data_IF_495189160839
#
_entry.id   IF_495189160839
#
_cell.length_a   1.000
_cell.length_b   1.000
_cell.length_c   1.000
_cell.angle_alpha   90.00
_cell.angle_beta   90.00
_cell.angle_gamma   90.00
#
_symmetry.space_group_name_H-M   'P 1'
#
loop_
_entity.id
_entity.type
_entity.pdbx_description
1 polymer ?
#
# COMPACT_ATOMS: atom_id res chain seq x y z
N UNK A 1 -15.87 8.27 10.11
CA UNK A 1 -16.82 7.88 8.95
C UNK A 1 -17.31 8.80 8.08
N UNK A 2 -17.41 10.22 8.12
CA UNK A 2 -17.28 11.58 6.92
C UNK A 2 -16.31 11.78 6.02
N UNK A 3 -15.07 10.95 6.11
CA UNK A 3 -13.89 11.63 5.47
C UNK A 3 -13.72 10.81 4.16
N UNK A 4 -14.05 9.50 4.26
CA UNK A 4 -14.13 8.56 3.11
C UNK A 4 -14.94 9.80 1.76
N UNK A 5 -16.15 9.72 2.17
CA UNK A 5 -16.95 10.33 1.24
C UNK A 5 -16.51 11.48 0.38
N UNK A 6 -15.87 12.53 1.23
CA UNK A 6 -15.28 13.87 0.93
C UNK A 6 -14.10 13.60 -0.17
N UNK A 7 -13.63 12.53 -0.26
CA UNK A 7 -12.54 12.41 -1.48
C UNK A 7 -12.90 11.78 -2.89
N UNK A 8 -13.94 11.24 -2.59
CA UNK A 8 -14.93 10.73 -4.18
C UNK A 8 -15.90 11.43 -4.21
N UNK A 9 -16.17 12.66 -3.82
CA UNK A 9 -16.99 13.62 -4.21
C UNK A 9 -16.22 14.64 -4.73
N UNK A 10 -14.58 14.66 -4.98
CA UNK A 10 -14.01 15.60 -5.55
C UNK A 10 -13.29 14.89 -7.28
N UNK A 11 -13.47 13.56 -7.12
CA UNK A 11 -13.08 13.33 -8.44
C UNK A 11 -14.19 13.21 -9.61
N UNK A 12 -15.10 14.06 -9.37
CA UNK A 12 -16.48 14.38 -10.28
C UNK A 12 -15.98 15.83 -11.15
N UNK A 13 -15.11 16.30 -11.01
CA UNK A 13 -14.84 17.66 -11.56
C UNK A 13 -13.63 17.23 -12.60
N UNK A 14 -13.70 16.27 -13.29
CA UNK A 14 -13.05 15.63 -14.43
C UNK A 14 -13.57 16.35 -15.61
N UNK A 15 -13.20 17.14 -16.03
CA UNK A 15 -13.85 17.92 -17.56
C UNK A 15 -13.46 16.91 -18.63
N UNK A 16 -14.62 16.22 -19.10
CA UNK A 16 -15.16 15.68 -20.84
C UNK A 16 -15.15 16.59 -21.59
N UNK A 17 -13.69 17.23 -22.22
CA UNK A 17 -14.00 17.66 -23.22
C UNK A 17 -14.70 17.43 -24.33
N UNK A 18 -16.19 17.18 -24.47
CA UNK A 18 -16.55 16.93 -25.87
C UNK A 18 -16.07 17.69 -27.33
N UNK A 19 -15.73 17.00 -27.93
CA UNK A 19 -15.40 17.34 -29.86
C UNK A 19 -16.87 17.28 -30.32
N UNK A 20 -17.15 17.76 -30.62
CA UNK A 20 -18.28 18.42 -31.57
C UNK A 20 -17.41 17.87 -33.07
N UNK A 21 -18.04 16.74 -33.67
CA UNK A 21 -17.54 15.74 -34.72
C UNK A 21 -18.67 16.07 -36.19
N UNK A 22 -18.59 17.02 -36.66
CA UNK A 22 -19.87 17.47 -37.73
C UNK A 22 -19.73 16.13 -38.75
N UNK A 23 -21.01 15.68 -38.80
CA UNK A 23 -21.53 14.59 -39.62
C UNK A 23 -22.27 14.89 -41.09
N UNK A 24 -21.91 14.50 -42.20
CA UNK A 24 -22.42 15.08 -43.82
C UNK A 24 -22.86 13.64 -43.88
N UNK A 25 -24.43 14.06 -44.19
CA UNK A 25 -24.90 13.31 -44.52
C UNK A 25 -25.56 13.08 -46.47
N UNK A 26 -25.14 12.01 -46.45
CA UNK A 26 -25.70 11.69 -47.84
C UNK A 26 -26.41 9.93 -48.09
N UNK A 27 -28.01 10.29 -47.69
CA UNK A 27 -28.68 9.44 -48.29
C UNK A 27 -28.61 8.78 -49.51
N UNK A 28 -29.16 7.18 -49.35
CA UNK A 28 -29.94 6.35 -49.99
C UNK A 28 -31.20 5.64 -49.88
N UNK A 29 -31.91 6.12 -50.35
CA UNK A 29 -32.77 5.23 -50.27
C UNK A 29 -33.10 3.69 -50.33
N UNK A 30 -33.86 2.67 -49.96
CA UNK A 30 -33.95 1.51 -50.03
C UNK A 30 -35.51 0.89 -49.46
N UNK A 31 -36.27 1.02 -49.75
CA UNK A 31 -37.77 0.05 -48.89
C UNK A 31 -37.78 -1.45 -49.00
N UNK A 32 -38.38 -1.31 -47.70
CA UNK A 32 -38.29 -3.16 -47.95
C UNK A 32 -39.41 -3.17 -46.41
N UNK A 33 -40.82 -3.71 -46.57
CA UNK A 33 -41.74 -3.76 -46.45
C UNK A 33 -41.86 -5.04 -44.92
N UNK A 34 -41.78 -5.02 -43.59
CA UNK A 34 -42.58 -6.05 -42.84
C UNK A 34 -42.83 -5.14 -41.44
N UNK A 35 -44.01 -5.74 -41.49
CA UNK A 35 -45.07 -5.12 -40.56
C UNK A 35 -44.44 -6.14 -39.00
N UNK A 36 -44.18 -5.42 -38.03
CA UNK A 36 -44.25 -6.28 -36.58
C UNK A 36 -45.11 -5.89 -35.88
N UNK A 37 -45.92 -6.15 -35.04
CA UNK A 37 -46.90 -5.46 -34.21
C UNK A 37 -46.06 -5.00 -32.95
N UNK A 38 -46.85 -3.79 -32.60
CA UNK A 38 -45.97 -3.15 -31.68
C UNK A 38 -46.87 -3.88 -30.31
N UNK A 39 -46.40 -4.50 -29.14
CA UNK A 39 -47.25 -4.66 -27.76
C UNK A 39 -46.20 -3.47 -27.29
N UNK A 40 -47.26 -2.53 -26.75
CA UNK A 40 -46.59 -2.05 -25.84
C UNK A 40 -46.75 -2.34 -24.28
N UNK A 41 -45.83 -2.94 -23.75
CA UNK A 41 -45.88 -3.35 -22.27
C UNK A 41 -45.29 -2.16 -21.53
N UNK A 42 -45.88 -0.95 -20.71
CA UNK A 42 -45.83 -0.23 -20.23
C UNK A 42 -45.41 -1.06 -18.76
N UNK A 43 -44.48 -1.12 -18.81
CA UNK A 43 -44.02 -1.50 -17.11
C UNK A 43 -42.76 -0.36 -16.89
N UNK A 44 -43.00 0.73 -16.36
CA UNK A 44 -42.07 2.37 -16.20
C UNK A 44 -40.92 1.76 -15.36
N UNK A 45 -40.30 0.59 -15.15
CA UNK A 45 -39.47 0.16 -14.40
C UNK A 45 -38.14 1.54 -15.01
N UNK A 46 -37.71 2.37 -14.24
CA UNK A 46 -36.70 3.57 -14.72
C UNK A 46 -35.62 1.96 -14.60
N UNK A 47 -34.98 2.40 -15.66
CA UNK A 47 -33.64 1.61 -15.09
C UNK A 47 -32.75 1.89 -14.54
N UNK A 48 -32.58 1.79 -13.53
CA UNK A 48 -31.58 2.09 -12.06
C UNK A 48 -30.46 1.85 -12.44
N UNK A 49 -29.63 3.03 -13.21
CA UNK A 49 -28.35 3.40 -13.79
C UNK A 49 -27.15 2.96 -12.50
N UNK A 50 -26.88 1.26 -12.72
CA UNK A 50 -25.74 0.98 -11.83
C UNK A 50 -24.53 1.96 -11.72
N UNK A 51 -23.94 2.24 -10.82
CA UNK A 51 -22.81 2.72 -10.94
C UNK A 51 -21.74 1.64 -10.60
N UNK A 52 -20.91 1.60 -11.67
CA UNK A 52 -19.29 0.70 -11.24
C UNK A 52 -18.30 1.87 -11.00
N UNK A 53 -17.89 1.41 -10.05
CA UNK A 53 -16.59 2.27 -9.29
C UNK A 53 -15.27 1.54 -9.38
N UNK A 54 -14.46 1.24 -9.93
CA UNK A 54 -13.06 0.95 -9.80
C UNK A 54 -12.11 1.42 -8.75
N UNK A 55 -11.38 1.01 -7.23
CA UNK A 55 -10.62 1.91 -6.93
C UNK A 55 -9.36 0.60 -7.08
N UNK A 56 -8.31 1.70 -7.29
CA UNK A 56 -6.66 0.89 -7.04
C UNK A 56 -6.15 1.52 -5.89
N UNK A 57 -5.99 0.79 -4.65
CA UNK A 57 -5.75 0.55 -3.32
C UNK A 57 -3.93 -0.47 -3.40
N UNK A 58 -3.19 1.11 -3.59
CA UNK A 58 -1.73 0.82 -3.51
C UNK A 58 -1.58 0.82 -1.97
N UNK A 59 -0.32 0.05 -1.79
CA UNK A 59 -0.05 -0.34 0.19
C UNK A 59 1.55 -1.12 -0.21
N UNK A 60 2.02 -0.44 1.14
CA UNK A 60 2.98 -1.29 1.52
C UNK A 60 2.65 -3.01 1.82
N UNK A 61 3.91 -4.06 2.01
CA UNK A 61 2.93 -5.30 1.64
C UNK A 61 2.53 -5.84 2.74
N UNK A 62 3.15 -5.12 4.10
CA UNK A 62 2.43 -5.95 5.30
C UNK A 62 1.24 -5.46 5.33
N UNK A 63 0.22 -4.29 5.09
CA UNK A 63 -0.49 -3.93 5.36
C UNK A 63 -1.78 -4.67 4.56
N UNK A 64 -1.16 -5.83 3.96
CA UNK A 64 -2.13 -6.51 2.69
C UNK A 64 -3.17 -7.23 3.72
N UNK A 65 -2.85 -8.04 5.04
CA UNK A 65 -3.92 -8.54 5.71
C UNK A 65 -5.11 -7.42 6.20
N UNK A 66 -4.21 -6.64 6.56
CA UNK A 66 -5.64 -5.14 6.79
C UNK A 66 -6.14 -5.44 5.79
N UNK A 67 -5.75 -5.17 4.57
CA UNK A 67 -6.76 -4.15 3.28
C UNK A 67 -7.84 -5.97 2.96
N UNK A 68 -7.47 -6.62 3.47
CA UNK A 68 -8.00 -8.13 3.10
C UNK A 68 -9.56 -7.80 4.04
N UNK A 69 -9.35 -7.81 4.92
CA UNK A 69 -10.71 -7.71 5.95
C UNK A 69 -11.27 -6.46 5.92
N UNK A 70 -10.31 -5.51 5.92
CA UNK A 70 -11.18 -4.34 5.54
C UNK A 70 -11.87 -3.73 4.37
N UNK A 71 -11.58 -4.11 3.32
CA UNK A 71 -11.69 -3.72 2.02
C UNK A 71 -13.54 -4.41 1.65
N UNK A 72 -13.99 -5.34 2.05
CA UNK A 72 -15.11 -6.05 2.19
C UNK A 72 -16.08 -5.06 3.18
N UNK A 73 -15.65 -4.99 4.23
CA UNK A 73 -16.52 -3.90 5.01
C UNK A 73 -16.49 -2.46 4.65
N UNK A 74 -15.47 -2.00 3.74
CA UNK A 74 -15.53 -0.86 3.17
C UNK A 74 -16.84 -1.17 2.75
N UNK A 75 -16.70 -1.51 1.05
CA UNK A 75 -17.45 -2.01 0.46
C UNK A 75 -19.19 -2.33 0.64
N UNK A 76 -19.22 -2.71 1.81
CA UNK A 76 -21.01 -3.39 2.50
C UNK A 76 -21.25 -2.01 2.87
N UNK A 77 -20.44 -0.99 4.05
CA UNK A 77 -21.02 0.13 4.20
C UNK A 77 -20.94 1.02 2.85
N UNK A 78 -20.33 1.25 2.07
CA UNK A 78 -20.78 1.80 0.90
C UNK A 78 -21.91 1.54 -0.18
N UNK A 79 -21.95 0.51 -0.38
CA UNK A 79 -23.35 -0.43 -0.91
C UNK A 79 -24.75 0.22 0.03
N UNK A 80 -24.85 0.19 1.44
CA UNK A 80 -25.51 0.62 2.29
C UNK A 80 -26.22 2.24 2.14
N UNK A 81 -25.43 3.02 1.62
CA UNK A 81 -25.43 4.37 1.84
C UNK A 81 -25.82 4.80 0.17
N UNK A 82 -25.46 3.98 -0.79
CA UNK A 82 -25.24 4.01 -2.05
C UNK A 82 -25.95 2.56 -2.60
N UNK A 83 -27.14 2.16 -2.61
CA UNK A 83 -27.87 0.77 -3.43
C UNK A 83 -27.33 0.43 -4.38
N UNK A 84 -27.24 1.55 -5.33
CA UNK A 84 -27.15 1.24 -7.11
C UNK A 84 -25.83 1.54 -7.36
N UNK A 85 -24.55 1.54 -5.78
CA UNK A 85 -23.06 1.24 -6.71
C UNK A 85 -23.09 -0.26 -6.82
N UNK A 86 -21.90 -0.23 -7.54
CA UNK A 86 -20.83 -1.57 -7.22
C UNK A 86 -19.56 -1.13 -7.35
N UNK A 87 -18.54 -1.27 -6.36
CA UNK A 87 -17.52 -1.01 -6.04
C UNK A 87 -16.18 -2.07 -6.19
N UNK A 88 -15.54 -2.33 -6.65
CA UNK A 88 -14.61 -3.07 -7.47
C UNK A 88 -13.20 -2.29 -6.27
N UNK A 89 -12.61 -2.64 -5.44
CA UNK A 89 -11.27 -2.48 -5.02
C UNK A 89 -9.94 -3.61 -5.51
N UNK A 90 -9.44 -3.06 -6.59
CA UNK A 90 -8.22 -3.93 -7.06
C UNK A 90 -6.71 -3.23 -5.89
N UNK A 91 -5.99 -4.39 -5.43
CA UNK A 91 -4.82 -4.00 -4.88
C UNK A 91 -3.92 -4.20 -5.07
N UNK A 92 -2.64 -3.68 -4.65
CA UNK A 92 -1.12 -3.35 -5.50
C UNK A 92 -0.41 -3.15 -4.36
N UNK A 93 0.49 -4.56 -3.52
CA UNK A 93 1.08 -4.14 -2.52
C UNK A 93 2.87 -4.74 -2.89
N UNK A 94 3.43 -4.37 -1.83
CA UNK A 94 4.92 -4.33 -2.72
C UNK A 94 5.84 -3.24 -1.05
N UNK A 95 7.25 -3.37 -1.43
CA UNK A 95 7.95 -2.20 -0.69
C UNK A 95 7.87 -0.68 -0.74
N UNK A 96 7.29 -0.37 0.52
CA UNK A 96 6.83 0.71 0.54
C UNK A 96 7.17 2.07 -0.51
N UNK A 97 8.36 1.86 -0.38
CA UNK A 97 9.22 3.25 -1.64
C UNK A 97 9.02 2.57 -2.77
N UNK A 98 9.39 1.19 -3.26
CA UNK A 98 8.60 1.34 -4.68
C UNK A 98 7.12 1.03 -4.73
N UNK A 99 6.78 1.15 -4.29
CA UNK A 99 4.95 1.49 -4.23
C UNK A 99 4.81 2.79 -4.95
N UNK A 100 5.52 3.95 -3.87
CA UNK A 100 5.23 5.28 -4.50
C UNK A 100 5.73 5.41 -5.13
N UNK A 101 7.41 5.06 -5.65
CA UNK A 101 7.92 5.17 -7.13
C UNK A 101 6.87 5.03 -8.13
N UNK A 102 6.17 3.89 -8.23
CA UNK A 102 5.54 3.39 -8.95
C UNK A 102 3.92 4.49 -9.58
N UNK A 103 3.83 4.71 -8.68
CA UNK A 103 2.19 6.15 -8.22
C UNK A 103 3.08 7.25 -9.06
N UNK A 104 4.09 7.48 -8.27
CA UNK A 104 4.56 8.42 -8.91
C UNK A 104 5.27 8.63 -10.24
N UNK A 105 5.76 7.55 -11.22
CA UNK A 105 5.35 7.60 -12.33
C UNK A 105 4.42 7.20 -13.01
N UNK A 106 3.32 7.05 -12.48
CA UNK A 106 2.17 6.69 -13.29
C UNK A 106 1.15 5.96 -12.77
N UNK A 107 1.62 5.03 -12.14
CA UNK A 107 0.49 3.71 -11.92
C UNK A 107 -0.56 4.98 -11.06
N UNK A 108 -2.02 4.60 -11.69
CA UNK A 108 -3.22 5.11 -11.58
C UNK A 108 -3.86 4.65 -10.31
N UNK A 109 -3.57 5.04 -8.38
CA UNK A 109 -3.99 5.03 -7.62
C UNK A 109 -5.27 5.76 -7.04
N UNK A 110 -6.17 5.45 -6.39
CA UNK A 110 -6.74 6.20 -5.95
C UNK A 110 -6.59 6.01 -4.74
N UNK A 111 -6.03 5.18 -3.35
CA UNK A 111 -5.24 5.25 -2.12
C UNK A 111 -4.35 5.06 -2.60
N UNK A 112 -3.21 5.55 -1.47
CA UNK A 112 -1.91 5.50 -1.19
C UNK A 112 -1.21 5.24 0.29
N UNK A 113 -1.12 3.99 0.79
CA UNK A 113 -0.77 3.75 1.97
C UNK A 113 0.59 3.22 2.26
N UNK A 114 1.60 3.93 3.24
CA UNK A 114 3.04 3.71 3.27
C UNK A 114 3.25 3.94 4.35
N UNK A 115 4.45 3.13 4.53
CA UNK A 115 4.76 2.96 5.85
C UNK A 115 5.61 4.30 6.29
N UNK A 116 6.07 5.03 5.55
CA UNK A 116 6.26 6.20 5.90
C UNK A 116 6.51 7.86 5.46
N UNK A 117 6.79 8.73 6.10
CA UNK A 117 5.71 9.69 6.09
C UNK A 117 6.73 10.40 4.53
N UNK A 118 8.28 9.90 4.11
CA UNK A 118 8.79 10.30 3.25
C UNK A 118 8.25 10.08 1.63
N UNK A 119 7.64 8.57 1.36
CA UNK A 119 7.15 7.77 0.67
C UNK A 119 5.73 9.00 0.05
N UNK A 120 5.06 9.66 1.16
CA UNK A 120 3.86 10.30 0.55
C UNK A 120 4.34 11.65 0.47
N UNK A 121 5.42 11.96 0.69
CA UNK A 121 5.88 13.46 0.74
C UNK A 121 6.69 13.29 -0.86
N UNK A 122 6.83 12.42 -1.30
CA UNK A 122 7.33 12.22 -3.01
C UNK A 122 6.05 12.33 -3.75
N UNK A 123 4.88 11.50 -3.44
CA UNK A 123 4.01 12.03 -4.36
C UNK A 123 3.37 13.23 -4.23
N UNK A 124 3.13 14.18 -2.99
CA UNK A 124 3.03 15.54 -2.95
C UNK A 124 4.02 16.08 -4.00
N UNK A 125 5.47 16.13 -3.55
CA UNK A 125 6.06 16.70 -4.70
C UNK A 125 5.77 16.52 -5.91
N UNK A 126 5.23 15.75 -6.82
CA UNK A 126 4.88 15.66 -7.98
C UNK A 126 3.36 15.93 -8.32
N UNK A 127 3.00 16.46 -7.22
CA UNK A 127 1.18 16.82 -7.14
C UNK A 127 0.21 15.79 -7.62
N UNK A 128 0.38 14.73 -7.17
CA UNK A 128 -0.41 13.78 -6.61
C UNK A 128 -1.25 13.87 -5.03
N UNK A 129 -0.62 14.28 -4.08
CA UNK A 129 -1.57 14.52 -2.87
C UNK A 129 -0.95 16.37 -2.61
N UNK A 130 -1.81 16.30 -2.11
CA UNK A 130 -2.06 17.86 -1.20
C UNK A 130 -1.27 18.10 -0.56
N UNK A 131 -0.27 19.37 -0.21
CA UNK A 131 0.28 19.54 0.69
C UNK A 131 -0.01 19.18 2.50
N UNK A 132 -1.17 19.68 2.72
CA UNK A 132 -1.92 18.94 3.64
C UNK A 132 -2.24 18.01 3.82
N UNK A 133 -2.12 16.95 3.26
CA UNK A 133 -2.48 15.95 3.63
C UNK A 133 -2.79 14.93 4.84
N UNK A 134 -1.54 15.42 5.99
CA UNK A 134 -1.37 14.78 7.15
C UNK A 134 -2.31 15.09 7.89
N UNK A 135 -3.12 16.40 7.88
CA UNK A 135 -4.22 17.08 8.21
C UNK A 135 -5.71 17.22 8.04
N UNK A 136 -5.68 16.57 6.78
CA UNK A 136 -7.12 15.83 6.46
C UNK A 136 -7.36 14.34 7.19
N UNK A 137 -6.71 13.91 7.63
CA UNK A 137 -7.49 12.60 8.49
C UNK A 137 -6.60 13.29 9.89
N UNK A 138 -7.91 11.82 10.75
CA UNK A 138 -6.94 12.02 12.54
C UNK A 138 -5.73 11.33 12.52
N UNK A 139 -5.02 12.06 13.40
CA UNK A 139 -3.80 11.05 13.90
C UNK A 139 -2.50 11.61 12.69
N UNK A 140 -3.06 12.29 12.12
CA UNK A 140 -2.00 12.99 10.72
C UNK A 140 -1.55 12.13 10.14
N UNK A 141 -2.76 11.56 9.47
CA UNK A 141 -3.35 10.28 8.42
C UNK A 141 -2.62 9.27 8.87
N UNK A 142 -2.21 8.69 10.16
CA UNK A 142 -1.37 7.36 10.56
C UNK A 142 -2.91 6.48 11.22
N UNK A 143 -3.43 5.90 10.03
CA UNK A 143 -4.02 4.68 10.32
C UNK A 143 -3.77 3.94 11.59
N UNK A 144 -2.80 3.20 11.52
CA UNK A 144 -2.01 2.47 12.98
C UNK A 144 -0.52 2.35 12.72
N UNK A 145 0.31 1.87 14.41
CA UNK A 145 1.50 2.13 13.77
C UNK A 145 1.65 0.66 14.53
N UNK A 146 3.22 0.29 14.18
CA UNK A 146 4.13 -0.99 15.04
C UNK A 146 5.37 -0.92 15.51
N UNK A 147 5.83 -1.80 15.80
CA UNK A 147 7.31 -1.63 16.14
C UNK A 147 8.21 -2.52 15.17
N UNK A 148 9.54 -2.33 15.48
CA UNK A 148 10.84 -3.54 15.23
C UNK A 148 10.61 -4.25 15.99
N UNK A 149 10.88 -5.79 15.72
CA UNK A 149 10.75 -7.06 16.81
C UNK A 149 12.03 -7.66 16.09
N UNK A 150 12.17 -9.12 17.25
CA UNK A 150 13.30 -10.09 16.35
C UNK A 150 12.64 -10.81 16.69
N UNK A 151 11.96 -11.48 15.37
CA UNK A 151 11.55 -13.23 15.19
C UNK A 151 12.44 -14.55 15.27
N UNK A 152 13.07 -14.64 16.65
CA UNK A 152 14.09 -15.86 16.67
C UNK A 152 13.19 -17.88 16.26
N UNK A 153 14.54 -18.10 16.34
CA UNK A 153 13.92 -19.82 16.48
C UNK A 153 13.36 -19.94 17.33
N UNK A 154 13.00 -21.62 17.33
CA UNK A 154 11.99 -21.74 18.83
C UNK A 154 13.40 -22.62 19.59
N UNK A 155 13.24 -21.92 21.24
CA UNK A 155 14.18 -21.97 22.12
C UNK A 155 15.65 -20.99 22.30
N UNK A 156 15.49 -20.04 20.77
CA UNK A 156 16.37 -19.51 20.92
C UNK A 156 18.09 -19.86 20.74
N UNK A 157 18.17 -20.48 20.06
CA UNK A 157 19.57 -21.76 20.32
C UNK A 157 20.87 -20.34 20.15
N UNK A 158 20.63 -19.38 19.33
CA UNK A 158 21.60 -18.65 19.28
C UNK A 158 22.06 -17.36 20.47
N UNK A 159 20.98 -17.68 21.57
CA UNK A 159 20.87 -16.24 22.52
C UNK A 159 20.98 -15.21 21.90
N UNK A 160 19.71 -14.58 21.42
CA UNK A 160 19.77 -13.34 20.44
C UNK A 160 18.52 -12.70 21.44
N UNK A 161 18.80 -11.84 22.01
CA UNK A 161 17.99 -11.41 23.06
C UNK A 161 17.99 -9.46 22.96
N UNK A 162 19.05 -8.90 22.20
CA UNK A 162 18.71 -7.62 21.86
C UNK A 162 19.71 -7.67 20.68
N UNK A 163 19.92 -5.83 20.21
CA UNK A 163 20.52 -5.54 18.92
C UNK A 163 21.79 -5.72 19.08
N UNK A 164 22.66 -6.18 20.44
CA UNK A 164 24.06 -5.84 20.17
C UNK A 164 24.46 -7.64 19.72
N UNK A 165 23.72 -8.63 19.89
CA UNK A 165 23.54 -9.87 19.58
C UNK A 165 23.61 -9.91 18.32
N UNK A 166 22.86 -9.24 17.50
CA UNK A 166 23.04 -9.06 16.02
C UNK A 166 24.44 -9.15 15.22
N UNK A 167 25.16 -8.87 16.03
CA UNK A 167 26.82 -8.64 15.80
C UNK A 167 27.60 -10.07 15.83
N UNK A 168 26.93 -10.74 16.93
CA UNK A 168 27.91 -11.97 17.02
C UNK A 168 28.47 -12.92 15.98
N UNK A 169 29.38 -13.30 16.33
CA UNK A 169 29.54 -14.45 15.35
C UNK A 169 28.65 -15.61 14.79
N UNK A 170 28.86 -15.77 13.13
CA UNK A 170 27.94 -16.99 13.02
C UNK A 170 26.42 -16.77 13.30
N UNK A 171 25.91 -15.69 13.54
CA UNK A 171 24.12 -15.48 13.29
C UNK A 171 24.10 -14.69 12.18
N UNK A 172 22.59 -15.80 11.71
CA UNK A 172 22.47 -15.28 10.27
C UNK A 172 21.16 -14.12 10.37
N UNK A 173 20.96 -13.39 9.69
CA UNK A 173 19.96 -12.05 9.89
C UNK A 173 19.12 -12.06 8.54
N UNK A 174 17.60 -12.21 8.49
CA UNK A 174 17.46 -11.89 7.32
C UNK A 174 16.19 -10.61 7.68
N UNK A 175 16.46 -9.79 6.77
CA UNK A 175 15.74 -8.22 6.74
C UNK A 175 15.01 -7.75 5.38
N UNK A 176 13.95 -7.31 5.43
CA UNK A 176 13.59 -6.49 4.11
C UNK A 176 14.87 -5.63 3.65
N UNK A 177 14.94 -5.17 2.74
CA UNK A 177 15.81 -4.41 1.85
C UNK A 177 15.65 -2.96 2.03
N UNK A 178 16.77 -1.66 2.99
CA UNK A 178 16.29 -1.00 3.35
C UNK A 178 16.54 0.17 2.19
N UNK A 179 16.93 -0.28 1.21
CA UNK A 179 16.90 0.45 0.03
C UNK A 179 15.51 0.69 -0.99
N UNK A 180 14.50 -0.18 -0.72
CA UNK A 180 13.53 -0.39 -1.60
C UNK A 180 12.60 -0.69 -0.45
N UNK A 181 12.45 -0.57 0.76
CA UNK A 181 11.49 -0.88 1.88
C UNK A 181 11.36 -0.45 2.98
N UNK A 182 10.12 0.33 3.48
CA UNK A 182 10.35 1.33 4.93
C UNK A 182 10.68 -0.04 5.92
N UNK A 183 9.86 -1.01 5.92
CA UNK A 183 10.43 -2.34 6.80
C UNK A 183 11.83 -2.23 7.20
N UNK A 184 12.89 -2.36 6.31
CA UNK A 184 14.56 -2.37 5.92
C UNK A 184 14.76 -1.34 6.58
N UNK A 185 14.25 0.26 6.12
CA UNK A 185 14.68 1.24 6.92
C UNK A 185 14.70 1.64 8.32
N UNK A 186 13.34 1.11 8.49
CA UNK A 186 12.50 1.18 10.07
C UNK A 186 14.13 0.17 11.04
N UNK A 187 14.13 -0.86 10.52
CA UNK A 187 15.00 -2.11 10.58
C UNK A 187 16.23 -1.29 11.08
N UNK A 188 17.16 -0.79 9.98
CA UNK A 188 18.32 0.17 9.91
C UNK A 188 18.36 1.33 10.91
N UNK A 189 17.29 2.44 11.17
CA UNK A 189 17.28 2.68 11.74
C UNK A 189 17.22 2.60 13.29
N UNK A 190 16.33 1.47 13.30
CA UNK A 190 16.30 1.00 14.99
C UNK A 190 17.49 0.33 15.76
N UNK A 191 18.60 0.00 14.66
CA UNK A 191 19.91 -0.20 14.93
C UNK A 191 20.62 0.52 14.83
N UNK A 192 20.91 1.96 14.34
CA UNK A 192 21.88 2.86 13.92
C UNK A 192 20.79 3.71 15.62
N UNK A 193 19.94 3.85 16.04
CA UNK A 193 19.83 4.44 17.27
C UNK A 193 19.78 3.27 18.39
N UNK A 194 19.81 2.03 18.47
CA UNK A 194 20.81 1.37 19.47
C UNK A 194 22.00 2.23 19.51
N UNK A 195 23.05 2.03 18.60
CA UNK A 195 24.24 2.08 18.56
C UNK A 195 24.70 3.53 18.86
N UNK A 196 23.48 4.41 18.82
CA UNK A 196 23.98 5.80 18.92
C UNK A 196 23.73 5.85 21.01
N UNK A 197 22.73 4.95 21.38
CA UNK A 197 22.63 4.53 22.62
C UNK A 197 23.21 3.90 23.43
N UNK A 198 24.22 2.44 22.59
CA UNK A 198 24.95 2.07 23.38
C UNK A 198 26.29 2.70 23.42
N UNK A 199 26.76 3.87 22.29
CA UNK A 199 27.80 4.26 22.51
C UNK A 199 27.59 6.05 22.95
N UNK A 200 26.93 6.05 23.46
CA UNK A 200 27.29 7.60 24.20
C UNK A 200 26.94 8.50 23.22
N UNK A 201 25.99 8.53 22.16
CA UNK A 201 25.44 8.82 20.77
C UNK A 201 27.33 9.65 19.96
N UNK A 202 27.93 8.35 19.47
CA UNK A 202 28.98 8.58 19.39
C UNK A 202 28.72 8.36 17.86
N UNK A 203 28.27 8.78 16.69
CA UNK A 203 28.17 8.83 15.66
C UNK A 203 29.18 7.46 14.89
N UNK A 204 30.38 7.65 14.70
CA UNK A 204 31.57 6.62 14.20
C UNK A 204 31.00 5.34 14.87
N UNK A 205 31.04 5.42 16.30
CA UNK A 205 31.05 3.92 16.90
C UNK A 205 29.57 3.22 16.32
N UNK A 206 28.89 4.03 16.26
CA UNK A 206 27.10 3.72 15.79
C UNK A 206 27.15 3.14 14.56
N UNK A 207 27.94 3.80 13.43
CA UNK A 207 27.97 3.69 12.07
C UNK A 207 28.70 2.12 11.81
N UNK A 208 29.99 1.83 12.92
CA UNK A 208 30.45 0.76 12.94
C UNK A 208 30.07 -0.51 13.56
N UNK A 209 28.94 -0.30 14.60
CA UNK A 209 28.17 -1.39 14.64
C UNK A 209 27.16 -1.62 13.59
N UNK A 210 26.57 -0.68 12.97
CA UNK A 210 25.54 -1.03 11.98
C UNK A 210 26.28 -1.78 10.91
N UNK A 211 27.30 -1.46 10.73
CA UNK A 211 28.17 -2.00 9.06
C UNK A 211 28.95 -3.18 9.83
N UNK A 212 29.07 -3.68 10.90
CA UNK A 212 29.13 -4.99 11.72
C UNK A 212 27.81 -6.44 11.88
N UNK A 213 26.59 -5.37 12.02
CA UNK A 213 25.77 -6.15 11.82
C UNK A 213 24.93 -6.15 10.58
N UNK A 214 24.91 -5.15 9.84
CA UNK A 214 24.79 -6.06 8.46
C UNK A 214 25.72 -6.78 7.66
N UNK A 215 26.75 -6.88 7.91
CA UNK A 215 27.42 -8.13 7.81
C UNK A 215 26.97 -9.61 7.82
N UNK A 216 26.44 -9.85 8.68
CA UNK A 216 25.79 -10.67 9.01
C UNK A 216 24.31 -10.98 8.62
N UNK A 217 24.26 -10.56 7.64
CA UNK A 217 23.05 -10.19 6.99
C UNK A 217 22.42 -10.91 6.07
N UNK A 218 21.93 -12.18 5.90
CA UNK A 218 22.35 -13.54 5.02
C UNK A 218 21.10 -13.19 3.54
N UNK A 219 20.43 -12.61 3.76
CA UNK A 219 19.14 -12.78 3.32
C UNK A 219 18.57 -11.20 3.20
N UNK A 220 18.92 -10.21 2.09
CA UNK A 220 17.66 -9.18 1.99
C UNK A 220 16.82 -9.28 1.45
N UNK A 221 15.20 -9.16 1.70
CA UNK A 221 14.05 -9.34 0.73
C UNK A 221 13.74 -8.13 0.19
N UNK A 222 12.77 -7.72 -0.65
CA UNK A 222 12.18 -7.02 -1.13
C UNK A 222 10.43 -6.37 -0.68
N UNK A 223 10.41 -6.94 0.41
CA UNK A 223 8.88 -6.65 1.28
C UNK A 223 9.50 -7.32 2.72
N UNK A 224 8.81 -6.71 3.44
CA UNK A 224 8.66 -7.39 5.04
C UNK A 224 7.54 -8.80 4.94
N UNK A 225 6.94 -9.08 4.05
CA UNK A 225 6.35 -10.32 4.21
C UNK A 225 7.27 -11.26 3.76
N UNK A 226 7.83 -10.90 2.41
CA UNK A 226 8.78 -11.99 1.45
C UNK A 226 10.06 -12.37 3.00
N UNK A 227 10.45 -11.14 3.94
CA UNK A 227 11.58 -11.38 4.32
C UNK A 227 11.23 -12.78 5.94
N UNK A 228 9.73 -12.36 6.01
CA UNK A 228 9.11 -13.24 7.10
C UNK A 228 8.90 -14.62 6.20
N UNK A 229 8.36 -14.51 5.33
CA UNK A 229 8.52 -15.92 4.36
C UNK A 229 9.75 -16.61 4.11
N UNK A 230 10.69 -16.17 3.74
CA UNK A 230 11.71 -17.04 3.62
C UNK A 230 12.49 -17.49 5.34
N UNK A 231 12.32 -16.08 6.12
CA UNK A 231 12.80 -16.98 7.54
C UNK A 231 11.61 -17.82 8.10
N UNK A 232 10.44 -18.04 8.25
CA UNK A 232 9.31 -18.78 8.67
C UNK A 232 9.61 -19.94 7.86
N UNK A 233 9.02 -20.24 6.18
CA UNK A 233 8.61 -20.95 5.77
C UNK A 233 9.80 -21.55 5.00
N UNK A 234 11.07 -21.18 4.91
CA UNK A 234 12.35 -21.40 4.06
C UNK A 234 13.06 -21.63 5.09
N UNK A 235 13.00 -21.47 6.33
CA UNK A 235 14.28 -22.21 7.46
C UNK A 235 15.37 -21.33 7.23
N UNK A 236 15.72 -20.15 6.67
CA UNK A 236 16.61 -19.40 6.38
C UNK A 236 16.81 -18.34 7.73
N UNK A 237 18.13 -18.50 8.25
CA UNK A 237 18.27 -17.62 9.26
C UNK A 237 18.09 -17.41 10.65
N UNK A 238 18.90 -17.11 11.78
CA UNK A 238 18.69 -17.55 13.03
C UNK A 238 18.00 -16.47 13.71
N UNK A 239 17.77 -15.20 12.88
CA UNK A 239 16.71 -13.89 13.43
C UNK A 239 16.47 -13.48 12.22
N UNK A 240 15.10 -13.09 12.16
CA UNK A 240 14.50 -12.07 11.21
C UNK A 240 13.79 -10.59 12.22
N UNK A 241 14.46 -9.78 11.50
CA UNK A 241 14.45 -8.56 12.29
C UNK A 241 13.15 -7.82 11.00
N UNK A 242 12.16 -7.26 11.91
CA UNK A 242 10.45 -6.76 11.16
C UNK A 242 9.83 -6.36 11.92
N UNK A 243 8.67 -5.74 11.35
CA UNK A 243 7.96 -5.06 12.24
C UNK A 243 6.72 -6.24 12.77
N UNK A 244 6.17 -6.16 14.32
CA UNK A 244 5.72 -7.00 14.92
C UNK A 244 4.83 -7.69 14.53
N UNK A 245 3.67 -6.85 13.90
CA UNK A 245 2.57 -7.51 12.58
C UNK A 245 3.14 -8.41 11.57
N UNK A 246 4.46 -8.56 11.47
CA UNK A 246 4.78 -10.00 10.70
C UNK A 246 5.30 -11.20 11.75
N UNK A 247 5.28 -11.26 12.93
CA UNK A 247 5.89 -11.74 13.83
C UNK A 247 4.79 -13.14 14.25
#
# INVERSE_FOLDING_TARGET
>A
MTYALRYLQNSKKRNVLSIAGVALTLGLAGCSNSETETTANADGTAAVDSQNIELLNVSYDVARDFYKDYNPLFVEHYKAENPNSNVLIKQSHGGSSKQALSVANGLQADVATMNQGSDIELLEKKGLVESNWESQFPDNAVPFTSTIVFLVRKDNPKGINDWEDLTKEGVEIVMANPKVTGNGRYAFLGAYGYGLHAFDNNETNAKNYVKDMLKNVKVYENGGRAATTTFVQRGIGDVLVTFENEA
#
